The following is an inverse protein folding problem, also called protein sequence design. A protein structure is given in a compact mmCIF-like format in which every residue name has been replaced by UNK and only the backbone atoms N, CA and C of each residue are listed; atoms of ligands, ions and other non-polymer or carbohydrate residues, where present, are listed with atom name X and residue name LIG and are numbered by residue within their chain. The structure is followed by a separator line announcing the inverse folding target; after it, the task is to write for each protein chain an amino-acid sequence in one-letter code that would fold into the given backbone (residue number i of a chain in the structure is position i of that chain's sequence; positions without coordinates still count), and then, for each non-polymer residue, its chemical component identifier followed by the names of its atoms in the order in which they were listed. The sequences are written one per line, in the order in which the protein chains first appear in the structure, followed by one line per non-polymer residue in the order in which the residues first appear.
data_IF_338046084947
#
_entry.id   IF_338046084947
#
_cell.length_a   1.000
_cell.length_b   1.000
_cell.length_c   1.000
_cell.angle_alpha   90.00
_cell.angle_beta   90.00
_cell.angle_gamma   90.00
#
_symmetry.space_group_name_H-M   'P 1'
#
loop_
_entity.id
_entity.type
_entity.pdbx_description
1 polymer ?
#
# COMPACT_ATOMS: atom_id res chain seq x y z
N UNK A 1 -27.55 -33.25 -11.02
CA UNK A 1 -28.06 -32.23 -10.08
C UNK A 1 -26.48 -31.40 -10.74
N UNK A 2 -27.21 -30.31 -11.70
CA UNK A 2 -25.46 -29.45 -11.97
C UNK A 2 -25.08 -28.63 -11.40
N UNK A 3 -24.06 -28.60 -10.94
CA UNK A 3 -23.40 -27.65 -9.93
C UNK A 3 -23.18 -26.19 -10.52
N UNK A 4 -24.02 -25.41 -10.32
CA UNK A 4 -24.05 -23.84 -11.38
C UNK A 4 -23.11 -23.14 -10.59
N UNK A 5 -21.71 -23.45 -10.42
CA UNK A 5 -20.76 -22.09 -9.94
C UNK A 5 -20.44 -21.16 -10.76
N UNK A 6 -21.54 -20.24 -10.53
CA UNK A 6 -21.85 -18.73 -11.10
C UNK A 6 -19.89 -17.85 -11.31
N UNK A 7 -19.67 -17.95 -12.27
CA UNK A 7 -18.34 -17.23 -12.21
C UNK A 7 -17.89 -16.15 -11.36
N UNK A 8 -19.26 -15.48 -10.39
CA UNK A 8 -19.30 -14.61 -9.66
C UNK A 8 -18.51 -15.19 -8.41
N UNK A 9 -19.52 -16.13 -7.87
CA UNK A 9 -18.62 -16.67 -6.61
C UNK A 9 -17.01 -16.97 -6.83
N UNK A 10 -16.28 -17.41 -7.83
CA UNK A 10 -15.20 -18.05 -8.34
C UNK A 10 -14.14 -16.41 -8.20
N UNK A 11 -14.89 -15.41 -8.68
CA UNK A 11 -14.31 -14.53 -9.04
C UNK A 11 -14.31 -13.72 -7.57
N UNK A 12 -15.35 -13.81 -7.17
CA UNK A 12 -15.24 -12.74 -5.27
C UNK A 12 -14.14 -13.99 -4.52
N UNK A 13 -14.45 -15.36 -4.94
CA UNK A 13 -13.65 -16.23 -4.10
C UNK A 13 -11.79 -15.77 -3.87
N UNK A 14 -11.78 -15.36 -5.63
CA UNK A 14 -10.36 -15.22 -6.19
C UNK A 14 -9.81 -13.66 -5.47
N UNK A 15 -11.24 -12.28 -5.49
CA UNK A 15 -10.91 -11.37 -5.48
C UNK A 15 -10.24 -11.25 -3.48
N UNK A 16 -11.12 -11.79 -2.71
CA UNK A 16 -11.11 -11.75 -0.96
C UNK A 16 -9.71 -12.74 -0.92
N UNK A 17 -9.00 -13.74 -1.79
CA UNK A 17 -7.65 -14.19 -1.43
C UNK A 17 -6.55 -13.29 -1.93
N UNK A 18 -6.78 -12.68 -2.92
CA UNK A 18 -5.94 -11.92 -3.31
C UNK A 18 -5.29 -10.35 -3.27
N UNK A 19 -6.02 -9.99 -1.88
CA UNK A 19 -5.83 -8.58 -1.76
C UNK A 19 -5.23 -7.93 -1.08
N UNK A 20 -4.30 -8.62 -0.07
CA UNK A 20 -3.38 -8.26 0.94
C UNK A 20 -2.10 -9.14 0.68
N UNK A 21 -1.23 -8.48 0.20
CA UNK A 21 -0.03 -8.35 0.03
C UNK A 21 0.81 -7.58 1.07
N UNK A 22 1.78 -7.93 1.77
CA UNK A 22 2.63 -7.27 2.31
C UNK A 22 4.05 -6.67 1.74
N UNK A 23 4.43 -5.65 1.56
CA UNK A 23 5.81 -5.57 0.86
C UNK A 23 7.04 -5.92 2.18
N UNK A 24 7.80 -6.27 1.49
CA UNK A 24 9.28 -6.50 2.51
C UNK A 24 9.82 -5.38 2.57
N UNK A 25 10.43 -5.11 3.51
CA UNK A 25 11.52 -3.42 3.65
C UNK A 25 12.23 -3.88 2.97
N UNK A 26 13.21 -5.73 2.38
CA UNK A 26 14.15 -5.33 1.56
C UNK A 26 14.15 -4.99 0.54
N UNK A 27 12.53 -5.42 -0.07
CA UNK A 27 11.96 -5.22 -1.34
C UNK A 27 12.05 -3.40 -1.33
N UNK A 28 11.75 -3.01 -0.52
CA UNK A 28 11.68 -1.55 -0.87
C UNK A 28 12.81 -0.83 -0.78
N UNK A 29 13.76 -1.35 0.37
CA UNK A 29 15.20 -0.81 0.05
C UNK A 29 15.71 -1.30 -0.84
N UNK A 30 15.85 -2.30 -1.53
CA UNK A 30 16.59 -2.36 -3.10
C UNK A 30 15.70 -1.83 -4.43
N UNK A 31 14.32 -0.98 -3.93
CA UNK A 31 13.85 -0.28 -5.22
C UNK A 31 14.20 1.23 -4.75
N UNK A 32 13.77 1.64 -3.36
CA UNK A 32 13.99 3.05 -3.46
C UNK A 32 15.07 3.48 -3.11
N UNK A 33 16.52 2.58 -3.37
CA UNK A 33 17.80 3.21 -3.22
C UNK A 33 18.35 3.78 -4.54
N UNK A 34 17.40 3.92 -5.62
CA UNK A 34 17.24 4.41 -6.94
C UNK A 34 16.87 5.66 -7.14
N UNK A 35 16.02 6.16 -5.81
CA UNK A 35 15.40 7.39 -6.40
C UNK A 35 15.74 8.17 -5.01
N UNK A 36 17.17 7.83 -4.48
CA UNK A 36 16.67 9.27 -3.32
C UNK A 36 17.01 10.87 -3.79
N UNK A 37 17.10 10.55 -4.82
CA UNK A 37 17.34 12.74 -5.16
C UNK A 37 15.99 12.78 -5.23
N UNK A 38 14.89 11.90 -5.80
CA UNK A 38 13.27 12.45 -5.72
C UNK A 38 12.59 12.98 -4.61
N UNK A 39 13.28 12.53 -3.43
CA UNK A 39 12.99 13.10 -1.91
C UNK A 39 12.73 14.17 -1.09
N UNK A 40 13.90 15.21 -1.78
CA UNK A 40 14.67 16.29 -0.66
C UNK A 40 13.59 17.51 -1.03
N UNK A 41 13.25 17.51 0.41
CA UNK A 41 12.39 18.89 0.63
C UNK A 41 10.91 18.24 0.26
N UNK A 42 10.66 17.14 0.35
CA UNK A 42 9.27 16.26 -0.46
C UNK A 42 8.27 16.10 0.88
N UNK A 43 7.17 15.98 0.56
CA UNK A 43 5.84 15.42 1.64
C UNK A 43 5.65 13.61 0.73
N UNK A 44 6.19 12.48 1.66
CA UNK A 44 5.78 11.67 1.15
C UNK A 44 4.62 11.08 1.68
N UNK A 45 3.68 10.42 1.55
CA UNK A 45 2.18 9.63 1.39
C UNK A 45 2.39 8.54 1.46
N UNK A 46 2.29 7.58 2.36
CA UNK A 46 2.07 6.17 2.30
C UNK A 46 1.11 5.79 2.81
N UNK A 47 -0.29 5.17 2.02
CA UNK A 47 -1.63 4.85 2.74
C UNK A 47 -1.02 3.42 2.74
N UNK A 48 -1.36 2.62 3.61
CA UNK A 48 -0.96 1.39 4.09
C UNK A 48 -2.23 0.94 5.61
N UNK A 49 -1.89 -0.20 5.57
CA UNK A 49 -3.10 -1.31 6.21
C UNK A 49 -3.00 -0.82 7.59
N UNK A 50 -2.05 -1.00 8.41
CA UNK A 50 -1.06 -0.10 9.61
C UNK A 50 -0.48 1.00 9.54
N UNK A 51 -0.18 2.01 9.74
CA UNK A 51 0.89 2.60 9.86
C UNK A 51 1.88 2.62 10.89
N UNK A 52 1.26 1.89 11.87
CA UNK A 52 2.36 1.21 13.00
C UNK A 52 3.41 0.12 12.65
N UNK A 53 3.11 -0.66 11.62
CA UNK A 53 4.10 -1.64 11.50
C UNK A 53 4.19 -1.66 9.87
N UNK A 54 3.75 -0.48 8.93
CA UNK A 54 4.32 -0.59 7.48
C UNK A 54 5.56 -0.40 7.50
N UNK A 55 6.09 -1.05 6.50
CA UNK A 55 7.33 -1.13 5.84
C UNK A 55 7.72 0.09 5.26
N UNK A 56 7.15 0.84 4.55
CA UNK A 56 7.00 2.13 4.09
C UNK A 56 7.24 2.98 5.34
N UNK A 57 6.69 3.45 6.04
CA UNK A 57 7.02 4.10 7.25
C UNK A 57 8.50 3.86 8.13
N UNK A 58 8.57 2.68 8.01
CA UNK A 58 9.63 2.02 9.38
C UNK A 58 11.18 2.93 8.01
N UNK A 59 10.85 2.59 6.06
CA UNK A 59 11.95 3.01 5.42
C UNK A 59 12.09 4.24 5.87
N UNK A 60 11.28 4.98 5.64
CA UNK A 60 11.36 6.98 5.52
C UNK A 60 11.29 7.41 6.73
N UNK A 61 11.00 6.64 7.63
CA UNK A 61 11.14 7.23 9.41
C UNK A 61 12.83 6.99 9.37
N UNK A 62 13.12 5.70 8.93
CA UNK A 62 14.74 5.49 9.41
C UNK A 62 15.63 6.44 8.29
N UNK A 63 14.78 7.17 7.50
CA UNK A 63 15.75 7.31 6.45
C UNK A 63 15.92 8.94 6.34
N UNK A 64 14.77 9.80 7.31
CA UNK A 64 14.02 11.16 7.05
C UNK A 64 14.83 11.71 6.71
N UNK A 65 16.33 11.81 7.78
CA UNK A 65 17.07 12.88 7.48
C UNK A 65 18.32 12.74 6.27
N UNK A 66 18.08 11.37 5.96
CA UNK A 66 19.04 10.58 5.13
C UNK A 66 18.75 11.18 3.78
N UNK A 67 17.37 11.05 3.20
CA UNK A 67 16.32 11.49 2.41
C UNK A 67 15.89 13.09 2.60
N UNK A 68 16.22 14.16 3.28
CA UNK A 68 15.83 15.14 3.21
C UNK A 68 14.58 15.35 2.87
N UNK A 69 13.71 15.02 3.37
CA UNK A 69 11.95 14.42 3.59
C UNK A 69 11.73 15.84 4.38
N UNK A 70 10.74 16.41 4.00
CA UNK A 70 9.58 17.50 4.95
C UNK A 70 8.75 17.12 5.75
N UNK A 71 8.05 16.05 5.58
CA UNK A 71 7.04 15.16 6.28
C UNK A 71 6.96 14.10 5.94
N UNK A 72 6.36 13.08 6.82
CA UNK A 72 5.86 11.83 5.76
C UNK A 72 4.25 11.81 6.42
N UNK A 73 3.61 11.01 5.46
CA UNK A 73 2.21 11.29 5.83
C UNK A 73 2.26 9.60 5.93
N UNK A 74 1.10 9.26 6.75
CA UNK A 74 0.47 8.00 6.58
C UNK A 74 -1.22 7.79 7.41
N UNK A 75 -1.98 6.87 6.70
CA UNK A 75 -3.16 6.87 6.93
C UNK A 75 -3.38 5.02 6.51
N UNK A 76 -4.49 4.84 7.39
CA UNK A 76 -5.02 3.51 7.50
C UNK A 76 -6.30 3.56 7.28
N UNK A 77 -6.74 2.78 6.16
CA UNK A 77 -8.12 2.10 6.30
C UNK A 77 -8.49 1.30 7.38
N UNK A 78 -10.00 1.25 7.79
CA UNK A 78 -10.64 0.56 8.92
C UNK A 78 -12.17 -0.03 8.40
N UNK A 79 -12.44 -1.38 7.92
CA UNK A 79 -13.39 -1.61 7.28
C UNK A 79 -14.33 -1.99 8.60
N UNK A 80 -15.44 -1.02 7.93
CA UNK A 80 -16.95 -0.81 8.63
C UNK A 80 -17.81 -1.97 8.46
N UNK A 81 -17.38 -3.13 9.73
CA UNK A 81 -18.40 -4.48 9.73
C UNK A 81 -19.67 -3.68 10.48
N UNK A 82 -20.47 -3.49 9.96
CA UNK A 82 -22.11 -3.46 10.09
C UNK A 82 -23.19 -4.69 10.29
N UNK A 83 -23.41 -5.27 11.04
CA UNK A 83 -23.94 -6.61 11.15
C UNK A 83 -25.32 -6.05 12.00
N UNK A 84 -26.56 -6.58 11.54
CA UNK A 84 -27.70 -6.56 12.47
C UNK A 84 -27.39 -7.05 13.65
N UNK A 85 -26.67 -7.34 14.37
CA UNK A 85 -26.32 -7.98 15.50
C UNK A 85 -24.80 -7.53 16.56
N UNK A 86 -24.04 -7.15 15.36
CA UNK A 86 -23.04 -6.05 15.89
C UNK A 86 -23.22 -4.95 16.63
N UNK A 87 -22.92 -4.93 18.29
CA UNK A 87 -23.55 -3.56 18.72
C UNK A 87 -22.00 -2.85 18.87
N UNK A 88 -20.61 -3.51 18.40
CA UNK A 88 -19.13 -2.74 18.38
C UNK A 88 -19.19 -1.41 17.60
N UNK A 89 -18.74 -0.70 18.04
CA UNK A 89 -18.51 0.86 17.38
C UNK A 89 -17.68 0.61 16.30
N UNK A 90 -18.28 1.34 14.55
CA UNK A 90 -17.15 0.93 13.93
C UNK A 90 -15.74 1.03 13.84
N UNK A 91 -14.90 0.65 13.96
CA UNK A 91 -13.27 1.33 14.48
C UNK A 91 -13.19 2.37 12.94
N UNK A 92 -12.70 3.40 13.54
CA UNK A 92 -12.49 4.72 12.41
C UNK A 92 -11.19 4.35 11.68
N UNK A 93 -11.11 5.27 10.39
CA UNK A 93 -9.50 5.40 9.86
C UNK A 93 -9.14 6.03 10.83
N UNK A 94 -7.59 5.85 10.31
CA UNK A 94 -6.70 7.43 11.01
C UNK A 94 -5.79 7.38 10.38
N UNK A 95 -4.61 8.97 10.45
CA UNK A 95 -3.60 8.75 10.02
C UNK A 95 -2.71 9.24 10.69
N UNK A 96 -1.82 9.58 10.76
CA UNK A 96 -0.17 10.41 11.08
C UNK A 96 0.53 11.17 10.61
N UNK A 97 1.18 12.57 10.90
CA UNK A 97 1.95 12.60 10.61
C UNK A 97 3.49 12.88 11.14
N UNK A 98 4.67 12.84 10.19
CA UNK A 98 6.41 12.84 11.27
C UNK A 98 6.60 13.17 10.20
N UNK A 99 7.47 14.75 11.24
CA UNK A 99 8.38 15.53 10.59
C UNK A 99 9.49 15.42 11.08
N UNK A 100 10.53 14.12 11.71
CA UNK A 100 11.47 13.79 11.78
C UNK A 100 12.26 14.39 13.49
N UNK A 101 10.93 14.74 14.18
CA UNK A 101 11.05 15.06 15.28
C UNK A 101 11.96 13.47 16.73
N UNK A 102 12.68 13.97 17.04
CA UNK A 102 13.54 12.55 18.04
C UNK A 102 12.57 12.16 19.14
N UNK A 103 11.45 12.02 18.75
CA UNK A 103 10.66 10.81 19.90
C UNK A 103 11.41 9.62 19.46
N UNK A 104 12.16 8.66 20.50
CA UNK A 104 12.45 7.53 20.27
C UNK A 104 12.13 6.64 19.11
N UNK A 105 12.90 6.36 18.55
CA UNK A 105 13.24 5.24 17.26
C UNK A 105 12.18 4.16 17.18
N UNK A 106 11.30 4.17 18.38
CA UNK A 106 10.20 2.78 18.30
C UNK A 106 8.97 2.68 19.17
N UNK A 107 8.46 4.03 19.05
CA UNK A 107 7.49 4.33 20.16
C UNK A 107 6.27 5.18 19.53
N UNK A 108 5.20 4.11 19.13
CA UNK A 108 4.10 4.89 18.45
C UNK A 108 3.46 5.66 19.80
N UNK A 109 3.94 6.87 20.00
CA UNK A 109 3.35 7.99 20.55
C UNK A 109 1.67 8.00 20.55
N UNK A 110 0.77 7.55 20.92
CA UNK A 110 -0.65 7.60 20.63
C UNK A 110 -1.22 8.62 20.57
N UNK A 111 -0.30 9.67 20.70
CA UNK A 111 -0.92 11.07 21.08
C UNK A 111 -0.69 11.43 19.59
N UNK A 112 -0.14 10.87 18.60
CA UNK A 112 0.47 11.38 17.05
C UNK A 112 -1.00 10.95 16.26
N UNK A 113 -1.66 10.04 16.54
CA UNK A 113 -2.66 9.71 15.67
C UNK A 113 -3.98 10.99 15.69
N UNK A 114 -4.44 10.84 14.23
CA UNK A 114 -5.69 11.73 13.93
C UNK A 114 -6.58 10.32 13.51
N UNK A 115 -7.73 10.58 14.16
CA UNK A 115 -8.90 9.72 13.40
C UNK A 115 -9.69 10.48 12.53
N UNK A 116 -9.98 9.49 11.27
CA UNK A 116 -11.11 10.02 10.22
C UNK A 116 -12.39 10.10 10.96
N UNK A 117 -13.45 10.81 10.34
CA UNK A 117 -14.66 10.72 10.47
C UNK A 117 -15.02 9.30 9.87
N UNK A 118 -14.63 8.64 8.84
CA UNK A 118 -14.78 7.86 8.13
C UNK A 118 -14.09 6.43 8.28
N UNK A 119 -13.86 5.66 7.25
CA UNK A 119 -13.28 4.48 7.06
C UNK A 119 -11.86 4.41 6.75
N UNK A 120 -11.43 6.18 6.71
CA UNK A 120 -10.13 6.24 6.08
C UNK A 120 -10.38 5.45 4.21
N UNK A 121 -11.28 5.58 3.91
CA UNK A 121 -10.78 4.57 2.18
C UNK A 121 -10.37 6.27 1.29
N UNK A 122 -9.47 5.80 0.61
CA UNK A 122 -8.55 7.10 -0.37
C UNK A 122 -9.35 7.54 -1.19
N UNK A 123 -10.69 7.40 -1.44
CA UNK A 123 -11.41 8.00 -2.13
C UNK A 123 -12.41 8.95 -0.81
N UNK A 124 -12.19 8.87 -0.30
CA UNK A 124 -12.90 9.95 0.90
C UNK A 124 -12.42 11.28 0.76
N UNK A 125 -13.80 12.27 1.39
CA UNK A 125 -12.69 14.29 1.15
C UNK A 125 -11.22 13.62 2.14
N UNK A 126 -11.67 13.14 2.99
CA UNK A 126 -10.20 13.62 4.53
C UNK A 126 -9.16 12.48 3.70
N UNK A 127 -9.03 11.26 3.46
CA UNK A 127 -8.05 11.25 2.72
C UNK A 127 -7.26 11.63 1.31
N UNK A 128 -8.43 12.28 0.93
CA UNK A 128 -8.23 12.90 -0.49
C UNK A 128 -7.39 14.34 -0.01
N UNK A 129 -7.86 15.19 0.56
CA UNK A 129 -6.72 16.11 1.69
C UNK A 129 -5.64 15.97 2.11
N UNK A 130 -5.16 14.46 2.68
CA UNK A 130 -3.90 14.13 2.80
C UNK A 130 -3.43 14.01 1.61
N UNK A 131 -3.86 13.62 0.28
CA UNK A 131 -3.10 13.38 -1.04
C UNK A 131 -3.19 14.81 -1.76
N UNK A 132 -3.73 15.85 -1.39
CA UNK A 132 -3.58 16.84 -1.86
C UNK A 132 -2.48 17.79 -0.98
N UNK A 133 -1.71 17.41 0.38
CA UNK A 133 -0.53 18.22 0.89
C UNK A 133 0.71 17.20 0.55
N UNK A 134 0.56 16.11 0.09
CA UNK A 134 1.65 15.45 -0.23
C UNK A 134 2.35 15.60 -1.19
N UNK A 135 3.70 15.53 -2.15
CA UNK A 135 4.35 15.59 -3.41
C UNK A 135 4.34 14.24 -3.94
N UNK A 136 4.97 12.94 -3.31
CA UNK A 136 4.82 12.33 -3.51
C UNK A 136 4.18 10.80 -3.01
N UNK A 137 3.57 9.80 -3.74
CA UNK A 137 2.59 8.91 -3.09
C UNK A 137 3.91 7.58 -3.18
N UNK A 138 4.53 6.78 -2.21
CA UNK A 138 4.72 5.54 -2.03
C UNK A 138 4.03 4.39 -1.82
N UNK A 139 3.69 3.44 -1.90
CA UNK A 139 2.82 2.34 -1.37
C UNK A 139 2.45 1.38 -2.21
N UNK A 140 1.83 0.27 -1.57
CA UNK A 140 1.43 -1.44 -1.88
C UNK A 140 -0.20 -0.94 -2.01
N UNK A 141 -1.16 -0.33 -3.15
CA UNK A 141 -1.88 -0.58 -3.26
C UNK A 141 -3.00 -2.65 -3.14
N UNK A 142 -3.86 -2.36 -2.63
CA UNK A 142 -5.03 -3.36 -3.26
C UNK A 142 -4.74 -3.79 -4.75
N UNK A 143 -4.91 -4.86 -5.18
CA UNK A 143 -4.92 -5.14 -6.89
C UNK A 143 -6.22 -4.51 -6.96
N UNK A 144 -7.14 -4.99 -6.46
CA UNK A 144 -8.84 -4.72 -7.01
C UNK A 144 -8.95 -3.41 -7.08
N UNK A 145 -8.10 -2.61 -6.47
CA UNK A 145 -8.05 -0.99 -6.45
C UNK A 145 -7.14 -0.27 -7.26
N UNK A 146 -6.06 -1.20 -8.03
CA UNK A 146 -4.91 -0.33 -8.40
C UNK A 146 -5.34 0.28 -9.62
N UNK A 147 -5.86 0.67 -10.26
CA UNK A 147 -6.18 1.17 -11.78
C UNK A 147 -7.04 2.67 -10.95
N UNK A 148 -7.94 2.13 -9.80
CA UNK A 148 -8.50 3.69 -9.93
C UNK A 148 -8.06 4.23 -8.87
N UNK A 149 -7.00 3.79 -8.01
CA UNK A 149 -6.21 4.40 -7.36
C UNK A 149 -4.99 5.04 -7.86
N UNK A 150 -4.11 4.85 -9.06
CA UNK A 150 -3.52 5.63 -10.00
C UNK A 150 -3.84 6.53 -10.68
N UNK A 151 -5.55 5.82 -11.09
CA UNK A 151 -6.31 7.04 -12.11
C UNK A 151 -6.26 8.53 -10.93
N UNK A 152 -6.43 7.96 -9.72
CA UNK A 152 -6.99 9.09 -8.57
C UNK A 152 -5.42 10.29 -8.45
N UNK A 153 -4.33 9.32 -8.36
CA UNK A 153 -2.91 9.67 -8.07
C UNK A 153 -2.59 10.81 -9.64
N UNK A 154 -2.51 10.46 -10.82
CA UNK A 154 -2.63 11.20 -11.93
C UNK A 154 -3.30 12.55 -12.13
N UNK A 155 -4.90 11.89 -11.45
CA UNK A 155 -6.14 13.30 -11.67
C UNK A 155 -5.26 14.19 -10.74
N UNK A 156 -4.68 14.21 -9.53
CA UNK A 156 -3.99 15.18 -8.34
C UNK A 156 -2.86 15.02 -8.95
N UNK A 157 -2.10 15.18 -9.68
CA UNK A 157 -0.76 15.21 -10.23
C UNK A 157 0.26 15.05 -9.44
N UNK A 158 0.47 13.90 -9.02
CA UNK A 158 0.95 13.21 -7.92
C UNK A 158 2.09 12.11 -8.31
N UNK A 159 3.42 13.00 -8.01
CA UNK A 159 4.53 11.65 -8.06
C UNK A 159 3.88 10.47 -8.01
N UNK A 160 4.48 9.08 -7.89
CA UNK A 160 4.18 8.14 -7.43
C UNK A 160 5.43 7.17 -7.62
N UNK A 161 5.81 6.00 -6.81
CA UNK A 161 6.16 4.97 -6.79
C UNK A 161 5.70 4.05 -6.63
N UNK A 162 4.85 2.80 -6.54
CA UNK A 162 4.06 1.84 -6.93
C UNK A 162 4.99 0.37 -6.69
N UNK A 163 4.54 -0.02 -5.62
CA UNK A 163 5.26 -1.69 -5.15
C UNK A 163 4.18 -2.14 -5.72
N UNK A 164 4.31 -3.24 -6.57
CA UNK A 164 2.79 -4.21 -6.70
C UNK A 164 3.34 -5.17 -7.89
N UNK A 165 2.28 -5.99 -8.28
CA UNK A 165 2.10 -7.58 -9.10
C UNK A 165 2.59 -6.10 -10.75
N UNK A 166 3.94 -7.28 -11.24
CA UNK A 166 3.91 -7.10 -12.88
C UNK A 166 2.93 -7.28 -14.06
N UNK A 167 1.81 -8.08 -13.65
CA UNK A 167 0.58 -7.97 -14.15
C UNK A 167 -0.18 -6.39 -14.38
N UNK A 168 -0.23 -5.66 -13.30
CA UNK A 168 -0.73 -4.06 -13.24
C UNK A 168 -0.03 -3.61 -14.55
N UNK A 169 1.08 -3.66 -15.43
CA UNK A 169 1.40 -3.32 -16.67
C UNK A 169 0.30 -3.35 -17.42
N UNK A 170 -0.42 -4.79 -17.38
CA UNK A 170 -1.55 -5.05 -19.13
C UNK A 170 -2.18 -4.17 -18.31
N UNK A 171 -2.77 -3.27 -17.21
CA UNK A 171 -3.80 -2.94 -16.83
C UNK A 171 -4.04 -1.35 -18.16
N UNK A 172 -4.97 -1.61 -19.06
CA UNK A 172 -5.87 -0.56 -20.09
C UNK A 172 -4.71 1.02 -19.79
N UNK A 173 -5.11 1.29 -18.96
CA UNK A 173 -5.24 3.19 -17.96
C UNK A 173 -3.30 2.55 -17.56
N UNK A 174 -2.99 1.69 -16.98
CA UNK A 174 -1.26 2.05 -16.94
C UNK A 174 -0.69 1.96 -18.08
N UNK A 175 -0.96 0.70 -18.64
CA UNK A 175 -0.52 0.72 -20.35
C UNK A 175 -0.14 2.12 -20.94
N UNK A 176 -1.15 2.60 -21.08
CA UNK A 176 -1.83 3.87 -21.81
C UNK A 176 -0.71 4.97 -21.00
N UNK A 177 -0.42 5.23 -19.58
CA UNK A 177 0.78 5.89 -18.91
C UNK A 177 2.11 5.63 -19.94
N UNK A 178 2.43 4.24 -19.45
CA UNK A 178 3.89 4.44 -19.95
C UNK A 178 3.99 4.33 -21.56
N UNK A 179 3.23 3.97 -22.69
CA UNK A 179 3.12 4.26 -23.50
C UNK A 179 3.08 6.12 -23.99
N UNK A 180 2.36 7.05 -23.12
CA UNK A 180 2.55 8.24 -23.60
C UNK A 180 4.00 8.72 -22.61
N UNK A 181 5.04 7.84 -22.14
CA UNK A 181 5.90 7.94 -21.63
C UNK A 181 5.42 8.92 -19.72
N UNK A 182 4.65 8.84 -19.23
CA UNK A 182 3.91 9.11 -18.08
C UNK A 182 4.01 8.48 -16.81
N UNK A 183 4.17 6.84 -17.03
CA UNK A 183 4.76 6.15 -15.92
C UNK A 183 6.26 5.09 -16.75
N UNK A 184 6.96 4.38 -15.31
CA UNK A 184 8.18 3.74 -15.94
C UNK A 184 7.70 2.48 -15.23
N UNK A 185 8.53 1.32 -15.56
CA UNK A 185 8.87 0.35 -14.88
C UNK A 185 9.63 0.58 -13.87
N UNK A 186 9.43 0.20 -13.09
CA UNK A 186 10.51 0.07 -11.66
C UNK A 186 12.14 -0.86 -11.54
N UNK A 187 12.87 -0.57 -11.27
CA UNK A 187 14.05 -1.34 -11.82
C UNK A 187 14.56 -2.77 -11.26
N UNK A 188 14.29 -2.64 -10.20
CA UNK A 188 13.75 -4.53 -10.06
C UNK A 188 12.83 -5.33 -10.79
N UNK A 189 12.24 -4.54 -12.19
CA UNK A 189 11.29 -5.68 -12.30
C UNK A 189 11.27 -6.89 -12.62
N UNK A 190 10.53 -7.59 -11.89
CA UNK A 190 10.31 -9.11 -11.68
C UNK A 190 11.28 -10.16 -11.19
N UNK A 191 12.76 -9.35 -10.59
CA UNK A 191 14.26 -9.94 -11.11
C UNK A 191 14.23 -9.70 -9.41
N UNK A 192 13.92 -8.66 -9.12
CA UNK A 192 14.18 -8.27 -7.33
C UNK A 192 13.39 -8.42 -6.06
N UNK A 193 12.11 -8.43 -6.55
CA UNK A 193 11.16 -8.40 -5.61
C UNK A 193 10.99 -10.03 -4.89
N UNK A 194 11.38 -10.29 -3.46
CA UNK A 194 11.14 -11.26 -2.85
C UNK A 194 10.08 -12.18 -2.72
N UNK A 195 9.20 -11.90 -3.03
CA UNK A 195 7.85 -12.40 -2.78
C UNK A 195 6.91 -11.08 -2.08
N UNK A 196 5.87 -11.29 -2.43
CA UNK A 196 5.10 -10.96 -1.34
C UNK A 196 4.45 -11.49 0.08
N UNK A 197 4.34 -11.24 1.45
CA UNK A 197 3.59 -11.86 1.89
C UNK A 197 2.62 -12.06 2.04
N UNK A 198 1.46 -13.24 2.34
CA UNK A 198 0.29 -12.85 1.93
C UNK A 198 -0.35 -14.33 3.36
N UNK A 199 -1.35 -13.88 3.96
CA UNK A 199 -2.67 -14.14 4.94
C UNK A 199 -2.11 -15.64 4.93
N UNK A 200 -2.20 -16.04 6.21
CA UNK A 200 -2.33 -17.97 6.75
C UNK A 200 -3.15 -18.64 5.73
N UNK A 201 -4.60 -17.76 6.02
CA UNK A 201 -6.03 -18.65 4.88
C UNK A 201 -5.51 -18.60 2.91
N UNK A 202 -4.43 -18.06 2.83
CA UNK A 202 -4.45 -18.03 1.57
C UNK A 202 -4.09 -19.70 0.74
N UNK A 203 -5.19 -20.12 -0.16
CA UNK A 203 -4.34 -21.25 -0.53
C UNK A 203 -3.60 -21.54 -1.52
N UNK A 204 -2.52 -21.87 -1.15
CA UNK A 204 -1.08 -21.78 -2.38
C UNK A 204 -1.33 -22.86 -3.33
N UNK A 205 -1.23 -21.95 -4.79
CA UNK A 205 -1.94 -22.87 -5.88
C UNK A 205 -0.15 -22.95 -6.41
N UNK A 206 0.19 -24.02 -6.59
CA UNK A 206 1.70 -24.50 -7.33
C UNK A 206 2.84 -24.00 -6.89
N UNK A 207 3.78 -23.81 -7.26
CA UNK A 207 5.23 -23.89 -6.60
C UNK A 207 5.88 -22.60 -6.28
N UNK A 208 5.21 -21.70 -6.75
CA UNK A 208 5.06 -20.16 -6.30
C UNK A 208 5.00 -19.60 -4.70
N UNK A 209 5.15 -20.34 -3.58
CA UNK A 209 4.94 -20.22 -2.09
C UNK A 209 5.79 -21.31 -1.68
N UNK A 210 6.14 -20.50 -0.79
CA UNK A 210 7.11 -20.13 0.53
C UNK A 210 6.99 -19.98 1.72
N UNK A 211 7.29 -21.20 2.75
CA UNK A 211 7.47 -20.30 4.20
C UNK A 211 8.90 -19.97 4.42
N UNK A 212 8.69 -18.75 5.00
CA UNK A 212 10.35 -18.51 5.48
C UNK A 212 10.41 -18.66 6.87
N UNK A 213 11.97 -18.60 7.45
CA UNK A 213 11.90 -18.92 8.30
C UNK A 213 10.79 -18.29 10.33
N UNK A 214 9.72 -17.24 9.72
CA UNK A 214 9.50 -16.92 10.66
C UNK A 214 7.56 -17.04 10.50
N UNK A 215 7.82 -17.84 10.06
CA UNK A 215 6.31 -18.91 9.22
C UNK A 215 5.35 -18.05 8.78
N UNK A 216 6.05 -17.09 7.81
CA UNK A 216 5.02 -15.98 6.93
C UNK A 216 5.04 -16.68 5.89
N UNK A 217 3.73 -16.88 5.13
CA UNK A 217 3.51 -17.56 3.71
C UNK A 217 4.35 -16.22 2.35
N UNK A 218 4.75 -16.82 1.70
CA UNK A 218 5.99 -15.34 0.70
C UNK A 218 5.18 -16.39 -0.36
N UNK A 219 4.78 -15.18 -1.61
CA UNK A 219 3.88 -15.68 -2.67
C UNK A 219 5.05 -15.03 -3.62
N UNK A 220 5.74 -15.55 -4.88
CA UNK A 220 6.11 -15.06 -6.09
C UNK A 220 5.34 -14.81 -7.03
N UNK A 221 5.06 -13.67 -7.43
CA UNK A 221 3.99 -13.32 -8.72
C UNK A 221 4.25 -12.77 -10.21
#
# INVERSE_FOLDING_TARGET
MARNATNKLLQNAKKLKSDEFYTQLSDIESELQHYKSHFENKVVYCNCDDPRISNFFKYFASNFKKLGLKKIITSCYREQVRDLFNAEEDEKGFFFEYTGTEREKNKHSSTDIVYFNGDGDFRSPESIELLKKSDIVVTNPPFSLFREYVAQLVKYDKKFLIIGNINAITYQEIFKLIKENKAWLGINLGRGISGFIVPEQYELYGTEARIDNSLQIIVYG
#
